data_IF_461947032581
#
_entry.id   IF_461947032581
#
_cell.length_a   1.000
_cell.length_b   1.000
_cell.length_c   1.000
_cell.angle_alpha   90.00
_cell.angle_beta   90.00
_cell.angle_gamma   90.00
#
_symmetry.space_group_name_H-M   'P 1'
#
loop_
_entity.id
_entity.type
_entity.pdbx_description
1 polymer ?
#
# COMPACT_ATOMS: atom_id res chain seq x y z
N UNK A 1 -23.18 72.56 -19.75
CA UNK A 1 -24.16 71.26 -19.82
C UNK A 1 -24.21 70.24 -20.39
N UNK A 2 -24.04 70.29 -21.89
CA UNK A 2 -23.68 68.94 -22.29
C UNK A 2 -22.51 68.26 -22.05
N UNK A 3 -20.97 68.57 -22.10
CA UNK A 3 -20.38 68.24 -21.80
C UNK A 3 -20.05 67.08 -20.26
N UNK A 4 -20.93 67.50 -19.42
CA UNK A 4 -21.42 66.84 -18.33
C UNK A 4 -22.01 65.55 -18.49
N UNK A 5 -23.26 65.64 -18.91
CA UNK A 5 -23.80 63.68 -19.78
C UNK A 5 -23.28 63.51 -20.69
N UNK A 6 -22.44 63.80 -21.21
CA UNK A 6 -21.04 62.55 -22.03
C UNK A 6 -20.09 62.40 -21.14
N UNK A 7 -19.63 62.94 -20.43
CA UNK A 7 -19.02 62.67 -19.62
C UNK A 7 -19.55 61.08 -18.16
N UNK A 8 -20.91 61.63 -17.54
CA UNK A 8 -21.45 60.75 -17.05
C UNK A 8 -21.64 59.18 -17.40
N UNK A 9 -22.36 59.49 -19.25
CA UNK A 9 -22.15 58.03 -19.76
C UNK A 9 -21.25 57.39 -20.15
N UNK A 10 -20.10 57.97 -20.25
CA UNK A 10 -18.63 57.96 -20.58
C UNK A 10 -18.34 56.51 -19.38
N UNK A 11 -18.74 57.01 -18.15
CA UNK A 11 -18.36 56.52 -16.95
C UNK A 11 -18.72 55.64 -16.88
N UNK A 12 -20.26 55.43 -17.08
CA UNK A 12 -21.22 54.26 -16.67
C UNK A 12 -20.95 53.18 -18.19
N UNK A 13 -20.65 53.65 -18.72
CA UNK A 13 -20.01 52.72 -19.96
C UNK A 13 -18.69 52.18 -19.57
N UNK A 14 -17.76 52.41 -19.29
CA UNK A 14 -16.65 52.33 -18.52
C UNK A 14 -16.56 51.30 -17.62
N UNK A 15 -17.34 51.28 -16.55
CA UNK A 15 -17.85 50.73 -15.51
C UNK A 15 -18.63 49.12 -15.71
N UNK A 16 -19.49 49.20 -16.68
CA UNK A 16 -20.39 47.94 -17.58
C UNK A 16 -19.01 46.95 -18.47
N UNK A 17 -18.15 47.83 -18.80
CA UNK A 17 -16.86 46.63 -19.51
C UNK A 17 -16.16 46.39 -18.39
N UNK A 18 -15.44 47.43 -17.21
CA UNK A 18 -14.69 46.76 -16.25
C UNK A 18 -15.38 45.57 -15.81
N UNK A 19 -16.92 45.43 -15.11
CA UNK A 19 -17.49 44.71 -14.28
C UNK A 19 -17.25 43.36 -15.46
N UNK A 20 -18.01 43.24 -16.41
CA UNK A 20 -17.89 42.54 -17.47
C UNK A 20 -16.48 41.39 -17.65
N UNK A 21 -15.49 42.16 -17.58
CA UNK A 21 -14.38 41.83 -18.09
C UNK A 21 -13.82 40.96 -16.57
N UNK A 22 -14.40 41.44 -15.35
CA UNK A 22 -13.96 40.56 -14.14
C UNK A 22 -14.90 39.05 -14.35
N UNK A 23 -16.04 39.15 -14.32
CA UNK A 23 -16.74 38.66 -14.24
C UNK A 23 -16.45 37.21 -14.97
N UNK A 24 -15.89 37.91 -16.39
CA UNK A 24 -15.56 36.74 -17.42
C UNK A 24 -14.27 36.21 -17.08
N UNK A 25 -13.72 36.73 -16.21
CA UNK A 25 -12.20 36.44 -15.41
C UNK A 25 -12.33 35.31 -15.12
N UNK A 26 -13.40 35.49 -14.01
CA UNK A 26 -13.86 34.61 -12.68
C UNK A 26 -14.66 33.31 -13.66
N UNK A 27 -15.18 33.62 -14.39
CA UNK A 27 -15.92 32.74 -15.24
C UNK A 27 -15.07 31.99 -16.43
N UNK A 28 -14.17 32.02 -16.51
CA UNK A 28 -12.86 31.11 -17.06
C UNK A 28 -11.87 30.63 -15.75
N UNK A 29 -11.68 31.38 -14.89
CA UNK A 29 -10.93 30.33 -13.66
C UNK A 29 -11.82 29.46 -13.11
N UNK A 30 -13.13 29.46 -12.98
CA UNK A 30 -14.27 28.22 -12.38
C UNK A 30 -14.01 27.13 -13.77
N UNK A 31 -14.12 27.96 -15.12
CA UNK A 31 -13.88 26.56 -16.41
C UNK A 31 -12.73 26.09 -16.46
N UNK A 32 -11.68 26.59 -16.09
CA UNK A 32 -10.69 26.13 -16.35
C UNK A 32 -10.45 24.95 -14.92
N UNK A 33 -11.09 25.54 -13.37
CA UNK A 33 -10.70 24.28 -12.18
C UNK A 33 -11.74 23.11 -12.82
N UNK A 34 -13.02 23.91 -13.33
CA UNK A 34 -13.35 22.32 -13.71
C UNK A 34 -12.98 21.29 -14.74
N UNK A 35 -12.99 21.71 -15.63
CA UNK A 35 -12.18 21.06 -17.01
C UNK A 35 -10.64 20.20 -16.52
N UNK A 36 -9.91 20.89 -15.32
CA UNK A 36 -9.11 20.02 -14.55
C UNK A 36 -9.01 19.80 -13.36
N UNK A 37 -9.89 19.64 -13.13
CA UNK A 37 -10.46 18.59 -11.79
C UNK A 37 -10.25 17.23 -12.27
N UNK A 38 -8.96 16.15 -11.87
CA UNK A 38 -8.93 15.35 -12.33
C UNK A 38 -10.21 14.78 -11.25
N UNK A 39 -10.83 14.09 -12.16
CA UNK A 39 -11.92 13.39 -11.75
C UNK A 39 -10.78 11.86 -11.01
N UNK A 40 -10.75 12.45 -9.19
CA UNK A 40 -9.70 11.07 -8.70
C UNK A 40 -10.75 9.56 -9.25
N UNK A 41 -9.84 9.09 -9.88
CA UNK A 41 -10.67 7.27 -10.62
C UNK A 41 -9.74 6.45 -9.26
N UNK A 42 -10.49 6.39 -8.10
CA UNK A 42 -10.23 6.02 -7.32
C UNK A 42 -10.40 4.19 -7.51
N UNK A 43 -9.77 3.58 -8.62
CA UNK A 43 -9.71 2.60 -9.04
C UNK A 43 -9.37 1.52 -7.93
N UNK A 44 -10.05 1.56 -7.13
CA UNK A 44 -9.89 0.47 -6.26
C UNK A 44 -10.63 -0.51 -6.70
N UNK A 45 -9.29 -1.60 -6.49
CA UNK A 45 -9.12 -3.15 -7.26
C UNK A 45 -9.13 -3.94 -5.58
N UNK A 46 -9.95 -4.77 -5.70
CA UNK A 46 -9.71 -5.69 -4.37
C UNK A 46 -9.53 -7.28 -4.89
N UNK A 47 -8.27 -7.97 -3.84
CA UNK A 47 -8.26 -9.20 -4.57
C UNK A 47 -8.52 -10.06 -3.27
N UNK A 48 -8.92 -11.34 -3.56
CA UNK A 48 -9.05 -11.68 -2.24
C UNK A 48 -8.52 -13.61 -2.72
N UNK A 49 -7.59 -14.18 -1.59
CA UNK A 49 -6.73 -15.43 -1.88
C UNK A 49 -6.59 -16.29 -0.42
N UNK A 50 -7.06 -17.69 -0.55
CA UNK A 50 -6.41 -18.39 0.96
C UNK A 50 -4.81 -18.16 1.24
N UNK A 51 -4.46 -18.36 2.10
CA UNK A 51 -3.03 -18.54 2.13
C UNK A 51 -2.98 -19.46 4.15
N UNK A 52 -1.79 -20.46 3.97
CA UNK A 52 -1.54 -21.27 5.17
C UNK A 52 -0.15 -20.55 6.36
N UNK A 53 -0.82 -20.53 7.29
CA UNK A 53 0.05 -20.40 7.88
C UNK A 53 0.69 -21.18 8.53
N UNK A 54 2.03 -21.40 8.36
CA UNK A 54 3.40 -22.10 9.01
C UNK A 54 3.81 -21.17 10.02
N UNK A 55 4.24 -21.67 11.35
CA UNK A 55 4.97 -21.43 12.30
C UNK A 55 6.05 -22.64 12.21
N UNK A 56 7.37 -21.95 12.24
CA UNK A 56 8.87 -22.58 12.84
C UNK A 56 9.41 -22.04 13.82
N UNK A 57 8.57 -22.61 15.05
CA UNK A 57 9.55 -22.10 16.50
C UNK A 57 11.25 -23.12 16.40
N UNK A 58 12.14 -22.19 17.30
CA UNK A 58 13.64 -22.85 17.68
C UNK A 58 13.86 -24.07 18.63
N UNK A 59 12.88 -24.92 18.09
CA UNK A 59 12.82 -26.61 18.38
C UNK A 59 12.36 -27.11 17.73
N UNK A 60 12.71 -26.58 15.94
CA UNK A 60 12.44 -27.23 14.39
C UNK A 60 10.58 -27.84 14.57
N UNK A 61 10.26 -27.53 14.92
CA UNK A 61 8.64 -27.97 14.86
C UNK A 61 7.79 -27.73 14.14
N UNK A 62 7.87 -27.46 12.76
CA UNK A 62 6.73 -27.33 11.52
C UNK A 62 5.73 -27.52 11.93
N UNK A 63 4.65 -26.43 12.37
CA UNK A 63 3.33 -26.38 12.53
C UNK A 63 2.28 -25.71 11.80
N UNK A 64 1.97 -26.51 10.93
CA UNK A 64 0.58 -25.91 10.07
C UNK A 64 0.09 -25.24 11.06
N UNK A 65 -0.34 -23.86 11.54
CA UNK A 65 -1.41 -22.68 12.76
C UNK A 65 -2.70 -22.60 12.16
N UNK A 66 -2.70 -22.15 11.38
CA UNK A 66 -4.58 -22.20 10.90
C UNK A 66 -4.36 -21.68 9.49
N UNK A 67 -5.38 -21.01 8.27
CA UNK A 67 -5.60 -20.96 7.36
C UNK A 67 -5.83 -19.34 7.69
N UNK A 68 -5.64 -18.47 6.19
CA UNK A 68 -5.62 -17.22 6.40
C UNK A 68 -6.45 -16.79 4.97
N UNK A 69 -7.54 -15.55 5.16
CA UNK A 69 -7.80 -15.03 3.90
C UNK A 69 -7.04 -13.86 3.89
N UNK A 70 -6.37 -13.50 2.67
CA UNK A 70 -5.71 -12.62 2.47
C UNK A 70 -6.90 -11.55 1.23
N UNK A 71 -6.72 -10.44 1.94
CA UNK A 71 -8.03 -9.45 1.11
C UNK A 71 -6.61 -8.32 0.85
N UNK A 72 -6.58 -8.07 -0.40
CA UNK A 72 -5.10 -7.21 -1.39
C UNK A 72 -6.25 -6.00 -2.10
N UNK A 73 -6.13 -4.65 -1.34
CA UNK A 73 -6.65 -3.90 -1.67
C UNK A 73 -5.52 -2.92 -2.53
N UNK A 74 -5.52 -2.53 -3.75
CA UNK A 74 -4.82 -1.35 -4.50
C UNK A 74 -5.38 -0.22 -4.72
N UNK A 75 -5.17 1.12 -4.13
CA UNK A 75 -5.51 2.10 -4.14
C UNK A 75 -4.31 3.33 -4.50
N UNK A 76 -4.17 3.97 -5.75
CA UNK A 76 -3.22 4.82 -5.90
C UNK A 76 -2.11 4.38 -5.70
N UNK A 77 -1.24 5.07 -4.84
CA UNK A 77 0.03 5.00 -4.48
C UNK A 77 0.16 3.80 -2.99
N UNK A 78 -0.59 3.08 -3.23
CA UNK A 78 -0.76 2.20 -1.88
C UNK A 78 -1.54 0.94 -2.02
N UNK A 79 -1.07 -0.14 -1.63
CA UNK A 79 -1.05 -1.37 -1.75
C UNK A 79 -1.38 -1.84 -0.16
N UNK A 80 -2.78 -2.18 0.55
CA UNK A 80 -3.06 -2.52 1.71
C UNK A 80 -3.34 -4.41 1.97
N UNK A 81 -2.67 -5.04 2.29
CA UNK A 81 -2.74 -6.32 2.68
C UNK A 81 -3.69 -6.67 3.90
N UNK A 82 -4.92 -7.36 4.10
CA UNK A 82 -5.46 -8.06 5.40
C UNK A 82 -5.61 -9.16 5.38
N UNK A 83 -4.44 -9.68 6.28
CA UNK A 83 -4.43 -11.43 6.56
C UNK A 83 -5.35 -11.73 7.62
N UNK A 84 -6.93 -12.18 7.23
CA UNK A 84 -7.42 -12.40 8.63
C UNK A 84 -7.97 -14.06 8.47
N UNK A 85 -7.36 -14.40 9.86
CA UNK A 85 -7.85 -15.75 10.34
C UNK A 85 -9.07 -15.96 10.09
N UNK A 86 -8.85 -17.04 9.88
CA UNK A 86 -10.26 -18.13 9.77
C UNK A 86 -10.76 -18.28 10.79
N UNK A 87 -10.12 -18.85 11.78
CA UNK A 87 -10.61 -19.59 13.30
C UNK A 87 -10.27 -18.62 14.27
N UNK A 88 -9.64 -17.34 14.60
CA UNK A 88 -8.94 -16.60 15.74
C UNK A 88 -8.80 -15.05 15.06
N UNK A 89 -10.13 -13.99 15.43
CA UNK A 89 -9.40 -12.93 15.02
C UNK A 89 -8.48 -11.99 15.37
N UNK A 90 -7.75 -12.25 16.74
CA UNK A 90 -7.47 -11.92 17.40
C UNK A 90 -5.78 -11.58 16.53
N UNK A 91 -5.40 -12.92 15.50
CA UNK A 91 -4.50 -13.12 14.84
C UNK A 91 -4.39 -12.14 13.73
N UNK A 92 -5.48 -11.58 13.18
CA UNK A 92 -5.65 -10.74 12.37
C UNK A 92 -4.65 -9.70 11.34
N UNK A 93 -3.75 -9.61 10.87
CA UNK A 93 -2.73 -8.86 9.98
C UNK A 93 -2.97 -7.48 9.50
N UNK A 94 -2.71 -6.68 9.49
CA UNK A 94 -2.58 -5.61 8.42
C UNK A 94 -1.20 -4.75 8.23
N UNK A 95 -1.20 -4.80 6.77
CA UNK A 95 0.44 -4.26 6.45
C UNK A 95 -0.16 -3.16 5.10
N UNK A 96 0.64 -2.27 4.62
CA UNK A 96 0.34 -1.54 3.89
C UNK A 96 1.99 -1.87 3.14
N UNK A 97 1.86 -1.33 2.06
CA UNK A 97 2.98 -0.85 1.00
C UNK A 97 2.73 0.36 0.32
N UNK A 98 3.67 1.33 0.47
CA UNK A 98 3.85 2.71 -0.01
C UNK A 98 4.44 2.76 -1.63
N UNK A 99 3.85 2.16 -2.74
CA UNK A 99 4.33 2.12 -3.86
C UNK A 99 5.68 3.40 -4.06
N UNK A 100 5.47 4.39 -3.75
CA UNK A 100 6.08 5.47 -4.39
C UNK A 100 7.93 5.37 -3.32
N UNK A 101 7.79 4.80 -2.11
CA UNK A 101 9.46 4.52 -1.65
C UNK A 101 9.49 3.31 -1.86
N UNK A 102 8.35 2.13 -2.19
CA UNK A 102 8.56 1.36 -1.96
C UNK A 102 8.98 0.55 -0.50
N UNK A 103 8.07 1.21 0.35
CA UNK A 103 8.34 0.93 1.88
C UNK A 103 6.71 0.38 2.05
N UNK A 104 7.61 -0.98 3.05
CA UNK A 104 6.18 -1.32 4.25
C UNK A 104 6.15 -0.57 5.34
N UNK A 105 4.56 -0.56 5.49
CA UNK A 105 4.14 0.18 6.77
C UNK A 105 3.44 -1.34 7.72
N UNK A 106 3.82 -1.64 8.55
CA UNK A 106 3.50 -2.92 9.30
C UNK A 106 3.36 -2.08 11.04
N UNK A 107 1.84 -1.91 11.65
CA UNK A 107 1.77 -1.57 12.46
C UNK A 107 2.03 -0.55 13.17
N UNK A 108 3.09 -0.14 13.64
CA UNK A 108 3.36 1.44 14.28
C UNK A 108 5.09 1.14 13.38
N UNK A 109 5.22 0.58 12.62
CA UNK A 109 6.38 0.36 12.24
C UNK A 109 7.11 0.38 10.89
N UNK A 110 7.50 0.86 10.34
CA UNK A 110 8.37 1.42 8.84
C UNK A 110 9.38 -0.25 8.45
N UNK A 111 9.25 -0.49 7.31
CA UNK A 111 10.23 -1.34 6.55
C UNK A 111 11.00 -1.00 5.42
N UNK A 112 12.26 -0.85 5.40
CA UNK A 112 12.95 -0.53 4.54
C UNK A 112 13.03 -1.73 3.40
N UNK A 113 13.40 -1.80 1.95
CA UNK A 113 14.25 -2.65 1.07
C UNK A 113 15.62 -2.86 1.87
N UNK A 114 16.28 -3.79 1.85
CA UNK A 114 17.10 -4.10 1.94
C UNK A 114 18.36 -5.08 0.94
N UNK A 115 17.52 -6.21 0.39
CA UNK A 115 18.13 -6.81 -0.26
C UNK A 115 17.02 -6.72 -1.58
N UNK A 116 16.95 -7.34 -2.55
CA UNK A 116 16.31 -7.47 -3.37
C UNK A 116 16.12 -9.40 -4.42
N UNK A 117 15.01 -9.44 -4.77
CA UNK A 117 15.40 -11.17 -5.34
C UNK A 117 15.86 -11.87 -4.71
N UNK A 118 15.64 -11.95 -3.62
CA UNK A 118 15.99 -12.99 -2.95
C UNK A 118 15.75 -14.57 -3.10
N UNK A 119 14.10 -14.90 -3.02
CA UNK A 119 14.30 -15.97 -2.78
C UNK A 119 12.63 -15.89 -3.75
N UNK A 120 12.35 -17.50 -4.24
CA UNK A 120 10.96 -17.92 -4.90
C UNK A 120 9.94 -18.41 -4.09
N UNK A 121 8.66 -17.88 -4.50
CA UNK A 121 7.40 -18.70 -3.36
C UNK A 121 7.84 -20.17 -3.85
N UNK A 122 8.41 -21.04 -4.54
CA UNK A 122 8.74 -22.49 -5.06
C UNK A 122 9.28 -22.38 -6.55
N UNK A 123 9.99 -23.37 -6.86
CA UNK A 123 11.15 -22.97 -7.77
C UNK A 123 10.36 -22.82 -9.13
N UNK A 124 9.10 -23.35 -9.56
CA UNK A 124 8.50 -23.05 -10.90
C UNK A 124 7.92 -21.52 -10.59
N UNK A 125 7.91 -20.91 -9.67
CA UNK A 125 7.16 -19.34 -9.46
C UNK A 125 8.39 -18.44 -10.54
N UNK A 126 7.56 -17.33 -11.16
CA UNK A 126 8.23 -15.91 -11.54
C UNK A 126 8.21 -15.29 -10.23
N UNK A 127 6.84 -15.38 -9.32
CA UNK A 127 7.28 -14.12 -7.96
C UNK A 127 8.58 -14.46 -7.01
N UNK A 128 9.58 -13.56 -7.59
CA UNK A 128 10.40 -12.93 -6.60
C UNK A 128 10.52 -12.92 -4.99
N UNK A 129 10.82 -12.62 -4.03
CA UNK A 129 10.58 -11.84 -3.03
C UNK A 129 11.99 -11.11 -2.57
N UNK A 130 11.72 -9.67 -2.05
CA UNK A 130 13.14 -8.86 -1.64
C UNK A 130 12.53 -8.93 0.04
N UNK A 131 13.93 -8.55 0.52
CA UNK A 131 13.80 -8.57 1.88
C UNK A 131 13.93 -6.61 2.55
N UNK A 132 13.59 -6.85 3.60
CA UNK A 132 12.91 -5.75 4.02
C UNK A 132 13.09 -5.86 6.07
N UNK A 133 13.87 -5.08 6.30
CA UNK A 133 14.43 -5.01 7.20
C UNK A 133 13.50 -3.35 8.17
N UNK A 134 13.17 -3.38 9.23
CA UNK A 134 13.32 -2.04 10.71
C UNK A 134 13.74 -0.89 9.98
N UNK A 135 13.07 0.01 9.35
CA UNK A 135 13.98 1.51 9.59
C UNK A 135 14.48 1.73 10.55
N UNK A 136 13.58 1.53 11.69
CA UNK A 136 14.10 2.21 13.16
C UNK A 136 14.39 0.42 13.72
N UNK A 137 15.11 -0.22 13.92
CA UNK A 137 15.40 -1.50 14.84
C UNK A 137 14.95 -1.16 16.08
N UNK A 138 13.92 -2.22 16.92
CA UNK A 138 13.62 -2.31 18.17
C UNK A 138 14.09 -3.38 18.67
N UNK A 139 14.09 -3.32 20.20
CA UNK A 139 14.24 -4.59 20.98
C UNK A 139 13.10 -5.68 20.32
N UNK A 140 13.44 -6.95 20.37
CA UNK A 140 12.19 -7.85 20.27
C UNK A 140 11.52 -7.44 18.47
N UNK A 141 12.12 -6.70 17.47
CA UNK A 141 11.20 -6.74 16.23
C UNK A 141 11.21 -7.43 15.79
N UNK A 142 10.13 -7.13 15.24
CA UNK A 142 10.00 -8.68 14.01
C UNK A 142 10.88 -8.30 12.49
N UNK A 143 11.69 -8.62 12.60
CA UNK A 143 13.14 -8.61 11.21
C UNK A 143 13.83 -9.53 10.73
N UNK A 144 14.19 -9.83 9.75
CA UNK A 144 13.36 -9.16 8.20
C UNK A 144 11.92 -9.76 8.56
N UNK A 145 11.69 -9.14 7.11
CA UNK A 145 10.67 -9.82 6.89
C UNK A 145 10.47 -10.12 5.13
N UNK A 146 10.32 -11.01 4.24
CA UNK A 146 10.00 -11.62 2.86
C UNK A 146 8.60 -10.99 2.27
N UNK A 147 8.95 -9.90 1.46
CA UNK A 147 7.80 -9.32 0.74
C UNK A 147 7.96 -9.52 -1.04
N UNK A 148 6.10 -9.26 -1.45
CA UNK A 148 6.50 -9.19 -2.87
C UNK A 148 5.27 -8.32 -3.46
N UNK A 149 5.20 -7.37 -4.00
CA UNK A 149 3.90 -6.57 -3.94
C UNK A 149 2.42 -6.98 -5.01
N UNK A 150 3.04 -7.91 -5.68
CA UNK A 150 1.86 -9.08 -6.01
C UNK A 150 1.01 -9.67 -5.36
N UNK A 151 2.18 -10.75 -4.33
CA UNK A 151 1.86 -11.96 -3.44
C UNK A 151 1.81 -11.47 -2.04
N UNK A 152 2.00 -10.57 -1.22
CA UNK A 152 2.18 -10.10 0.16
C UNK A 152 3.28 -10.36 0.87
N UNK A 153 3.16 -10.68 1.89
CA UNK A 153 3.99 -11.51 2.79
C UNK A 153 4.11 -12.70 3.01
N UNK A 154 5.44 -12.84 2.83
CA UNK A 154 5.70 -14.46 2.47
C UNK A 154 6.34 -14.79 3.82
N UNK A 155 7.13 -14.07 4.26
CA UNK A 155 7.86 -14.77 5.92
C UNK A 155 7.89 -13.64 6.59
N UNK A 156 7.79 -13.41 8.32
CA UNK A 156 7.90 -12.47 9.04
C UNK A 156 9.17 -13.36 9.96
N UNK A 157 10.31 -13.02 10.01
CA UNK A 157 10.58 -13.65 10.92
C UNK A 157 10.88 -12.99 12.33
N UNK A 158 10.88 -13.44 14.00
CA UNK A 158 10.18 -13.16 14.92
C UNK A 158 11.47 -13.88 16.05
N UNK A 159 12.47 -12.64 16.17
CA UNK A 159 13.61 -13.19 17.09
C UNK A 159 12.98 -13.73 18.44
N UNK A 160 11.71 -13.92 19.18
CA UNK A 160 11.21 -13.58 20.63
C UNK A 160 10.49 -15.21 20.08
N UNK A 161 9.79 -15.84 19.11
CA UNK A 161 8.94 -16.49 19.08
C UNK A 161 9.15 -17.26 17.85
N UNK A 162 7.75 -17.78 17.25
CA UNK A 162 8.05 -18.65 15.77
C UNK A 162 8.09 -18.00 14.77
N UNK A 163 8.22 -17.53 13.85
CA UNK A 163 8.84 -17.29 12.49
C UNK A 163 7.57 -17.42 12.06
N UNK A 164 7.04 -16.66 11.15
CA UNK A 164 5.28 -16.94 10.30
C UNK A 164 5.71 -16.84 8.40
N UNK A 165 5.50 -17.68 8.36
CA UNK A 165 5.72 -17.90 6.99
C UNK A 165 3.89 -18.49 6.41
N UNK A 166 3.62 -17.47 5.31
CA UNK A 166 1.98 -17.41 4.79
C UNK A 166 2.03 -17.91 3.18
N UNK A 167 1.89 -19.01 3.00
CA UNK A 167 1.87 -20.20 1.61
C UNK A 167 0.68 -19.96 1.11
N UNK A 168 1.03 -19.94 -0.18
CA UNK A 168 -0.36 -20.04 -1.29
C UNK A 168 -1.07 -21.77 -1.44
N UNK A 169 0.13 -22.70 -0.49
CA UNK A 169 -0.51 -24.20 -0.74
C UNK A 169 -0.15 -24.71 0.56
N UNK A 170 -1.10 -25.95 0.33
CA UNK A 170 -1.12 -26.95 1.83
C UNK A 170 0.30 -27.64 1.79
N UNK A 171 0.33 -27.95 2.63
CA UNK A 171 1.71 -28.84 2.96
C UNK A 171 3.07 -29.12 2.34
N UNK A 172 3.21 -27.55 2.06
CA UNK A 172 4.12 -26.85 1.55
C UNK A 172 5.74 -27.02 2.37
N UNK A 173 5.95 -27.60 3.51
CA UNK A 173 6.37 -28.15 4.55
C UNK A 173 8.32 -27.76 3.64
N UNK A 174 8.39 -28.42 2.98
CA UNK A 174 9.97 -28.33 2.32
C UNK A 174 10.22 -26.57 1.74
N UNK A 175 9.45 -26.47 1.47
CA UNK A 175 9.49 -24.76 0.53
C UNK A 175 9.69 -24.06 1.99
N UNK A 176 8.77 -24.73 3.12
CA UNK A 176 9.28 -23.66 4.08
C UNK A 176 10.49 -23.57 4.81
N UNK A 177 11.01 -24.21 4.98
CA UNK A 177 12.05 -24.94 5.37
C UNK A 177 12.97 -24.28 4.44
N UNK A 178 12.85 -24.36 3.24
CA UNK A 178 14.29 -23.39 2.58
C UNK A 178 14.15 -22.23 3.00
N UNK A 179 12.74 -21.40 2.78
CA UNK A 179 12.53 -20.35 2.89
C UNK A 179 13.52 -19.83 4.22
N UNK A 180 13.26 -20.71 5.62
CA UNK A 180 13.68 -20.33 6.69
C UNK A 180 14.84 -20.62 6.61
N UNK A 181 15.86 -21.06 5.89
CA UNK A 181 17.20 -21.22 5.64
C UNK A 181 17.17 -19.88 5.26
N UNK A 182 16.78 -19.10 4.20
CA UNK A 182 17.27 -18.15 3.63
C UNK A 182 16.75 -16.65 4.50
N UNK A 183 16.04 -16.68 5.36
CA UNK A 183 15.27 -16.01 6.41
C UNK A 183 16.13 -15.35 7.84
N UNK A 184 17.12 -16.70 7.75
CA UNK A 184 18.24 -16.00 9.24
C UNK A 184 19.93 -16.33 8.56
#
# INVERSE_FOLDING_TARGET
>A
THLRKTKDILIFVFAIIVVSALAYVIFLFFYVQKRYAEIPTDTKSIFTESRYLYGISSNDNLKLRTEYLLIKTVRDSIIKYEYKSTTDSTRNLKVSYLTKNQEIQFDLTDYVKYESKTIRSNSNSEIWFDMYEMKEPIIDGMSPVMFNKDYGILAIANPLGPSAFFMDKQNDSLQVMKISEKLY
#
